data_IF_071723666937
#
_entry.id   IF_071723666937
#
_cell.length_a   1.000
_cell.length_b   1.000
_cell.length_c   1.000
_cell.angle_alpha   90.00
_cell.angle_beta   90.00
_cell.angle_gamma   90.00
#
_symmetry.space_group_name_H-M   'P 1'
#
loop_
_entity.id
_entity.type
_entity.pdbx_description
1 polymer ?
#
# COMPACT_ATOMS: atom_id res chain seq x y z
N UNK A 1 29.08 -16.67 -30.91
CA UNK A 1 27.90 -16.44 -30.79
C UNK A 1 27.01 -17.20 -29.02
N UNK A 2 27.25 -18.19 -29.19
CA UNK A 2 27.23 -18.72 -27.59
C UNK A 2 27.94 -17.99 -26.67
N UNK A 3 29.04 -17.78 -26.23
CA UNK A 3 29.64 -17.02 -25.20
C UNK A 3 28.82 -16.02 -24.90
N UNK A 4 28.71 -14.91 -26.14
CA UNK A 4 28.23 -13.39 -25.62
C UNK A 4 26.84 -13.84 -25.24
N UNK A 5 25.82 -14.34 -26.08
CA UNK A 5 24.80 -14.88 -25.17
C UNK A 5 24.97 -15.12 -23.54
N UNK A 6 26.05 -16.25 -23.37
CA UNK A 6 25.42 -16.82 -22.02
C UNK A 6 26.26 -15.47 -21.20
N UNK A 7 27.12 -14.82 -21.18
CA UNK A 7 27.93 -13.27 -20.56
C UNK A 7 26.79 -12.37 -20.33
N UNK A 8 25.66 -12.36 -21.51
CA UNK A 8 24.59 -11.36 -21.02
C UNK A 8 23.62 -11.90 -20.05
N UNK A 9 23.13 -13.10 -20.14
CA UNK A 9 22.66 -13.78 -18.91
C UNK A 9 23.03 -13.86 -17.56
N UNK A 10 24.18 -14.14 -17.61
CA UNK A 10 25.09 -13.76 -16.39
C UNK A 10 24.64 -12.61 -15.83
N UNK A 11 25.52 -11.44 -16.72
CA UNK A 11 25.14 -10.03 -16.44
C UNK A 11 23.47 -9.39 -15.87
N UNK A 12 22.62 -10.28 -16.52
CA UNK A 12 21.21 -9.98 -16.14
C UNK A 12 20.91 -10.45 -15.06
N UNK A 13 21.15 -11.51 -14.49
CA UNK A 13 20.70 -12.39 -13.52
C UNK A 13 21.64 -11.61 -12.46
N UNK A 14 22.76 -11.71 -12.49
CA UNK A 14 23.51 -11.19 -11.07
C UNK A 14 22.81 -9.31 -10.95
N UNK A 15 22.75 -8.52 -12.19
CA UNK A 15 21.76 -7.29 -11.53
C UNK A 15 20.50 -7.30 -11.12
N UNK A 16 19.70 -8.49 -11.75
CA UNK A 16 18.58 -8.72 -10.83
C UNK A 16 18.61 -9.14 -9.70
N UNK A 17 19.52 -9.95 -9.22
CA UNK A 17 20.20 -10.07 -7.51
C UNK A 17 20.59 -8.93 -6.88
N UNK A 18 21.24 -8.04 -7.33
CA UNK A 18 21.70 -6.87 -6.57
C UNK A 18 20.41 -5.83 -6.36
N UNK A 19 19.54 -5.66 -7.81
CA UNK A 19 18.66 -4.63 -7.42
C UNK A 19 17.36 -5.56 -6.20
N UNK A 20 17.39 -7.02 -6.52
CA UNK A 20 16.21 -7.20 -5.42
C UNK A 20 16.80 -7.28 -4.01
N UNK A 21 18.39 -7.21 -3.71
CA UNK A 21 19.32 -7.25 -2.57
C UNK A 21 18.89 -5.47 -2.00
N UNK A 22 18.89 -4.78 -2.85
CA UNK A 22 18.65 -3.68 -3.04
C UNK A 22 17.41 -3.12 -1.87
N UNK A 23 16.43 -3.35 -2.69
CA UNK A 23 14.88 -3.24 -2.62
C UNK A 23 14.56 -4.59 -0.94
N UNK A 24 15.00 -5.15 -0.94
CA UNK A 24 14.98 -5.89 0.57
C UNK A 24 15.99 -4.84 1.41
N UNK A 25 16.98 -4.50 1.10
CA UNK A 25 17.55 -3.58 2.24
C UNK A 25 16.97 -2.48 2.33
N UNK A 26 16.70 -1.90 1.30
CA UNK A 26 15.55 -0.23 1.56
C UNK A 26 14.19 -0.52 2.39
N UNK A 27 13.60 -1.84 1.90
CA UNK A 27 12.35 -1.78 2.77
C UNK A 27 12.45 -2.73 4.72
N UNK A 28 14.07 -3.13 4.43
CA UNK A 28 13.81 -3.75 5.92
C UNK A 28 14.74 -2.17 6.14
N UNK A 29 15.51 -1.13 6.13
CA UNK A 29 15.85 -0.07 6.68
C UNK A 29 14.35 1.04 6.62
N UNK A 30 13.34 0.71 5.54
CA UNK A 30 12.46 1.23 6.02
C UNK A 30 11.97 1.08 7.54
N UNK A 31 11.67 -0.46 7.37
CA UNK A 31 10.68 -0.98 8.45
C UNK A 31 10.78 -0.43 9.99
N UNK A 32 12.86 -0.05 10.17
CA UNK A 32 13.51 0.02 11.43
C UNK A 32 13.15 1.55 11.40
N UNK A 33 13.44 2.50 10.59
CA UNK A 33 13.36 3.98 11.05
C UNK A 33 11.54 4.40 11.24
N UNK A 34 10.98 3.61 11.13
CA UNK A 34 9.42 3.63 10.91
C UNK A 34 8.90 2.88 12.28
N UNK A 35 9.44 2.19 12.90
CA UNK A 35 9.42 1.26 14.00
C UNK A 35 8.68 2.29 15.16
N UNK A 36 9.08 3.09 15.76
CA UNK A 36 8.60 3.96 16.62
C UNK A 36 7.46 4.34 16.34
N UNK A 37 7.01 5.27 15.40
CA UNK A 37 5.76 5.65 14.88
C UNK A 37 4.82 4.21 14.45
N UNK A 38 4.93 3.28 13.74
CA UNK A 38 4.39 2.11 13.87
C UNK A 38 3.61 1.58 15.50
N UNK A 39 4.45 1.75 16.30
CA UNK A 39 3.90 1.35 17.63
C UNK A 39 3.15 2.46 18.46
N UNK A 40 3.56 3.59 18.11
CA UNK A 40 2.10 4.84 18.68
C UNK A 40 1.60 4.64 17.48
N UNK A 41 1.55 4.65 16.42
CA UNK A 41 0.02 4.79 16.10
C UNK A 41 -0.93 4.58 15.26
N UNK A 42 -0.09 2.98 15.01
CA UNK A 42 -0.98 1.64 14.81
C UNK A 42 -1.29 0.58 15.98
N UNK A 43 -0.03 0.80 16.97
CA UNK A 43 -0.26 -0.80 17.49
C UNK A 43 -0.96 0.20 19.06
N UNK A 44 -0.52 1.13 20.05
CA UNK A 44 -0.83 1.60 20.63
C UNK A 44 -2.65 1.56 21.07
N UNK A 45 -2.92 1.54 22.57
CA UNK A 45 -4.36 1.40 22.60
C UNK A 45 -4.93 3.25 22.40
N UNK A 46 -4.10 4.27 21.71
CA UNK A 46 -4.88 5.43 21.49
C UNK A 46 -5.32 5.26 20.15
N UNK A 47 -4.99 3.98 19.28
CA UNK A 47 -5.46 3.77 18.15
C UNK A 47 -6.72 3.07 17.69
N UNK A 48 -7.32 2.80 18.94
CA UNK A 48 -9.02 2.00 18.69
C UNK A 48 -10.00 2.86 17.29
N UNK A 49 -9.63 3.87 17.13
CA UNK A 49 -10.34 4.58 15.66
C UNK A 49 -10.23 3.62 14.85
N UNK A 50 -9.05 2.98 14.56
CA UNK A 50 -8.96 2.18 13.19
C UNK A 50 -9.07 0.69 13.44
N UNK A 51 -9.83 0.27 12.51
CA UNK A 51 -10.34 -0.78 12.43
C UNK A 51 -9.60 -1.99 12.54
N UNK A 52 -9.74 -3.07 13.72
CA UNK A 52 -8.95 -4.45 13.39
C UNK A 52 -8.50 -4.82 12.47
N UNK A 53 -8.98 -4.79 11.21
CA UNK A 53 -9.48 -5.18 10.03
C UNK A 53 -8.01 -4.15 9.01
N UNK A 54 -7.88 -3.06 8.92
CA UNK A 54 -6.67 -2.51 8.90
C UNK A 54 -5.66 -2.43 9.51
N UNK A 55 -5.28 -2.72 10.32
CA UNK A 55 -4.22 -3.09 11.46
C UNK A 55 -3.92 -4.33 10.40
N UNK A 56 -4.72 -5.45 10.68
CA UNK A 56 -3.79 -6.66 10.07
C UNK A 56 -3.47 -7.04 8.73
N UNK A 57 -4.42 -5.70 7.92
CA UNK A 57 -4.05 -5.65 6.35
C UNK A 57 -2.91 -4.53 6.21
N UNK A 58 -2.22 -3.89 7.07
CA UNK A 58 -0.74 -3.27 7.65
C UNK A 58 -0.04 -3.91 7.60
N UNK A 59 0.15 -4.56 8.95
CA UNK A 59 0.47 -5.63 9.27
C UNK A 59 1.14 -7.04 8.32
N UNK A 60 -0.12 -7.84 7.71
CA UNK A 60 0.51 -8.17 6.63
C UNK A 60 0.78 -7.75 5.29
N UNK A 61 0.71 -6.03 4.51
CA UNK A 61 1.83 -5.79 3.79
C UNK A 61 2.74 -5.15 4.24
N UNK A 62 3.04 -4.90 5.35
CA UNK A 62 4.71 -4.60 5.87
C UNK A 62 5.42 -5.86 5.85
N UNK A 63 5.19 -6.83 7.07
CA UNK A 63 5.80 -7.77 7.59
C UNK A 63 5.63 -9.16 6.58
N UNK A 64 4.70 -9.31 5.83
CA UNK A 64 4.49 -9.99 5.04
C UNK A 64 5.23 -10.03 3.23
N UNK A 65 5.54 -8.84 3.10
CA UNK A 65 6.63 -8.48 2.21
C UNK A 65 8.09 -8.23 2.49
N UNK A 66 8.23 -8.26 3.85
CA UNK A 66 10.04 -8.04 4.34
C UNK A 66 10.17 -10.01 3.98
N UNK A 67 9.10 -10.47 4.90
CA UNK A 67 9.37 -11.85 4.98
C UNK A 67 9.41 -12.75 3.04
N UNK A 68 8.03 -12.13 2.47
CA UNK A 68 8.38 -12.72 0.92
C UNK A 68 9.48 -12.41 0.37
N UNK A 69 10.62 -11.22 0.20
CA UNK A 69 11.41 -10.77 -0.24
C UNK A 69 12.61 -11.42 0.30
N UNK A 70 12.49 -11.43 1.91
CA UNK A 70 13.83 -12.54 2.29
C UNK A 70 13.75 -13.95 1.72
N UNK A 71 12.78 -14.36 1.20
CA UNK A 71 12.27 -15.52 0.75
C UNK A 71 12.76 -15.14 -0.41
N UNK A 72 12.49 -14.42 -1.47
CA UNK A 72 12.63 -14.23 -2.55
C UNK A 72 14.50 -14.21 -3.24
N UNK A 73 15.05 -13.33 -1.96
CA UNK A 73 16.61 -13.05 -2.27
C UNK A 73 17.17 -14.77 -2.00
N UNK A 74 16.70 -15.56 -1.04
CA UNK A 74 16.95 -16.91 -0.63
C UNK A 74 17.28 -17.80 -2.31
N UNK A 75 15.81 -17.69 -2.87
CA UNK A 75 15.70 -18.04 -4.24
C UNK A 75 16.70 -17.67 -5.05
N UNK A 76 17.07 -16.24 -5.22
CA UNK A 76 17.66 -15.88 -6.46
C UNK A 76 19.35 -16.05 -5.81
N UNK A 77 19.75 -16.63 -4.46
CA UNK A 77 21.22 -17.16 -3.89
C UNK A 77 20.97 -18.58 -3.34
N UNK A 78 21.05 -19.27 -4.12
CA UNK A 78 20.52 -20.29 -3.43
C UNK A 78 21.88 -21.13 -3.45
N UNK A 79 21.33 -22.04 -2.41
CA UNK A 79 22.35 -22.86 -1.46
C UNK A 79 22.77 -24.38 -2.96
N UNK A 80 23.70 -24.95 -2.62
CA UNK A 80 23.88 -26.50 -3.38
C UNK A 80 23.00 -27.31 -3.03
N UNK A 81 22.34 -26.85 -1.34
CA UNK A 81 21.25 -28.33 -1.05
C UNK A 81 20.02 -28.29 -1.10
N UNK A 82 19.77 -27.25 -2.79
CA UNK A 82 18.29 -26.87 -3.00
C UNK A 82 17.97 -27.78 -3.86
N UNK A 83 16.90 -28.08 -3.53
CA UNK A 83 16.18 -29.61 -4.69
C UNK A 83 15.66 -28.97 -5.53
N UNK A 84 15.21 -29.37 -6.47
CA UNK A 84 14.05 -28.84 -7.42
C UNK A 84 12.79 -28.72 -6.83
N UNK A 85 12.08 -29.69 -5.79
CA UNK A 85 11.47 -29.60 -5.29
C UNK A 85 11.47 -28.28 -4.03
N UNK A 86 12.33 -28.46 -3.24
CA UNK A 86 12.58 -27.12 -2.42
C UNK A 86 12.21 -25.76 -2.97
N UNK A 87 12.99 -25.73 -4.03
CA UNK A 87 12.76 -24.47 -5.29
C UNK A 87 11.32 -23.80 -5.98
N UNK A 88 10.78 -25.34 -6.08
CA UNK A 88 8.96 -24.93 -6.49
C UNK A 88 8.55 -24.61 -5.32
N UNK A 89 8.60 -25.55 -4.47
CA UNK A 89 8.26 -24.65 -3.04
C UNK A 89 8.18 -22.84 -2.20
N UNK A 90 9.61 -22.58 -2.39
CA UNK A 90 9.48 -21.44 -2.10
C UNK A 90 9.14 -20.23 -3.17
N UNK A 91 9.61 -21.08 -4.61
CA UNK A 91 9.07 -20.03 -5.07
C UNK A 91 7.54 -19.58 -5.37
N UNK A 92 6.48 -21.26 -5.26
CA UNK A 92 5.48 -20.71 -5.03
C UNK A 92 4.56 -20.33 -3.54
N UNK A 93 5.59 -20.29 -2.72
CA UNK A 93 5.41 -19.27 -1.27
C UNK A 93 5.35 -17.69 -1.52
N UNK A 94 6.39 -17.48 -2.39
CA UNK A 94 6.51 -16.61 -2.92
C UNK A 94 5.77 -15.90 -3.47
N UNK A 95 5.19 -16.08 -4.20
CA UNK A 95 4.28 -15.89 -5.97
C UNK A 95 2.59 -15.89 -4.37
N UNK A 96 2.75 -16.32 -3.71
CA UNK A 96 1.40 -16.62 -2.86
C UNK A 96 0.87 -15.29 -2.01
N UNK A 97 2.31 -15.50 -1.26
CA UNK A 97 2.45 -14.15 -0.47
C UNK A 97 2.44 -12.95 -0.88
N UNK A 98 3.00 -13.00 -2.24
CA UNK A 98 3.22 -11.43 -3.18
C UNK A 98 1.65 -11.16 -3.32
N UNK A 99 0.21 -12.26 -3.57
CA UNK A 99 -0.80 -12.02 -3.69
C UNK A 99 -1.42 -11.25 -2.76
N UNK A 100 -1.28 -11.96 -1.75
CA UNK A 100 -1.74 -11.70 -0.42
C UNK A 100 -1.20 -10.12 -0.36
N UNK A 101 -0.23 -10.01 0.20
CA UNK A 101 0.61 -8.73 0.78
C UNK A 101 0.21 -7.70 -0.73
N UNK A 102 -0.26 -8.03 -1.95
CA UNK A 102 -0.45 -6.71 -2.91
C UNK A 102 -2.03 -6.25 -2.63
N UNK A 103 -2.90 -7.71 -2.34
CA UNK A 103 -3.84 -7.31 -1.95
C UNK A 103 -4.14 -6.45 -0.78
N UNK A 104 -3.43 -6.92 0.39
CA UNK A 104 -3.53 -5.79 1.84
C UNK A 104 -3.45 -4.32 1.28
N UNK A 105 -2.01 -4.07 0.68
CA UNK A 105 -1.87 -3.04 0.16
C UNK A 105 -2.61 -1.84 -0.63
N UNK A 106 -2.80 -2.88 -1.73
CA UNK A 106 -4.28 -1.94 -2.62
C UNK A 106 -5.60 -1.77 -1.60
N UNK A 107 -5.44 -2.67 -0.66
CA UNK A 107 -6.56 -2.53 0.25
C UNK A 107 -6.29 -0.93 1.16
N UNK A 108 -5.24 -1.11 1.76
CA UNK A 108 -4.84 0.49 2.69
C UNK A 108 -4.79 1.32 1.58
N UNK A 109 -4.38 1.40 0.28
CA UNK A 109 -4.25 2.43 -0.29
C UNK A 109 -5.72 2.69 -0.70
N UNK A 110 -6.68 1.80 -1.15
CA UNK A 110 -8.13 2.44 -0.99
C UNK A 110 -9.22 2.83 -0.07
N UNK A 111 -8.44 1.97 0.91
CA UNK A 111 -9.43 2.89 2.46
C UNK A 111 -8.84 3.90 2.77
N UNK A 112 -7.66 4.46 2.55
CA UNK A 112 -6.89 5.87 2.52
C UNK A 112 -7.63 6.59 1.56
N UNK A 113 -7.63 6.59 0.90
CA UNK A 113 -8.78 6.91 0.16
C UNK A 113 -10.27 7.54 0.26
N UNK A 114 -10.97 6.70 0.31
CA UNK A 114 -11.85 6.59 1.05
C UNK A 114 -12.45 7.41 2.28
N UNK A 115 -11.49 7.96 3.22
CA UNK A 115 -11.06 8.53 3.84
C UNK A 115 -11.11 9.28 4.17
N UNK A 116 -9.78 9.66 3.23
CA UNK A 116 -9.37 11.51 2.95
C UNK A 116 -10.18 12.38 2.15
N UNK A 117 -10.78 11.48 1.27
CA UNK A 117 -11.53 12.59 0.44
C UNK A 117 -12.83 12.27 0.76
N UNK A 118 -13.33 11.79 1.75
CA UNK A 118 -15.24 11.59 2.13
C UNK A 118 -16.03 11.45 1.41
N UNK A 119 -15.13 10.21 0.31
CA UNK A 119 -16.58 10.18 -0.55
C UNK A 119 -17.98 9.81 -0.26
N UNK A 120 -18.47 10.34 -1.17
CA UNK A 120 -20.09 9.57 -1.39
C UNK A 120 -20.20 8.29 -0.88
N UNK A 121 -20.73 7.48 -0.08
CA UNK A 121 -21.39 5.95 -0.19
C UNK A 121 -21.21 5.14 -1.69
N UNK A 122 -21.72 5.75 -2.54
CA UNK A 122 -21.56 5.56 -4.08
C UNK A 122 -20.78 5.19 -4.39
N UNK A 123 -19.59 6.18 -4.45
CA UNK A 123 -18.11 6.19 -4.81
C UNK A 123 -17.14 5.20 -4.27
N UNK A 124 -17.76 4.93 -2.74
CA UNK A 124 -16.73 4.00 -1.86
C UNK A 124 -17.68 2.57 -2.36
N UNK A 125 -18.62 1.84 -2.74
CA UNK A 125 -19.15 1.11 -2.98
C UNK A 125 -18.37 0.65 -4.44
N UNK A 126 -18.49 1.55 -5.55
CA UNK A 126 -17.99 1.51 -6.87
C UNK A 126 -16.59 1.00 -6.59
N UNK A 127 -15.11 1.44 -5.93
CA UNK A 127 -14.14 1.40 -5.34
C UNK A 127 -13.90 0.13 -5.09
N UNK A 128 -14.93 -0.46 -3.65
CA UNK A 128 -15.05 -1.47 -3.36
C UNK A 128 -15.17 -3.03 -4.12
N UNK A 129 -16.27 -2.68 -5.18
CA UNK A 129 -16.97 -3.45 -6.52
C UNK A 129 -15.43 -3.53 -7.21
N UNK A 130 -14.74 -2.73 -8.12
CA UNK A 130 -13.58 -2.71 -8.79
C UNK A 130 -12.68 -3.53 -8.21
N UNK A 131 -12.20 -2.81 -6.52
CA UNK A 131 -11.05 -3.32 -5.87
C UNK A 131 -11.01 -5.19 -6.10
N UNK A 132 -12.80 -5.88 -5.50
CA UNK A 132 -13.13 -7.34 -5.35
C UNK A 132 -12.94 -8.04 -7.10
N UNK A 133 -13.82 -7.03 -7.81
CA UNK A 133 -13.79 -7.65 -9.40
C UNK A 133 -12.05 -8.06 -9.32
N UNK A 134 -11.06 -6.74 -9.62
CA UNK A 134 -9.77 -6.82 -10.39
C UNK A 134 -9.13 -7.74 -9.24
N UNK A 135 -9.12 -8.02 -8.16
CA UNK A 135 -8.46 -8.73 -7.09
C UNK A 135 -8.95 -10.64 -7.41
N UNK A 136 -10.03 -10.88 -7.00
CA UNK A 136 -10.63 -11.91 -8.06
C UNK A 136 -9.76 -12.30 -9.29
N UNK A 137 -9.69 -11.78 -10.07
CA UNK A 137 -8.95 -11.36 -11.42
C UNK A 137 -7.28 -11.78 -11.29
N UNK A 138 -6.61 -11.25 -10.60
CA UNK A 138 -5.72 -11.35 -10.17
C UNK A 138 -5.29 -12.47 -9.64
N UNK A 139 -5.86 -13.17 -8.51
CA UNK A 139 -6.00 -14.33 -7.79
C UNK A 139 -6.38 -15.34 -8.84
N UNK A 140 -6.73 -15.78 -9.64
CA UNK A 140 -7.14 -16.82 -10.91
C UNK A 140 -5.65 -16.53 -11.59
N UNK A 141 -5.34 -15.20 -12.29
CA UNK A 141 -4.23 -15.62 -13.27
C UNK A 141 -3.20 -15.63 -12.28
N UNK A 142 -2.72 -15.59 -10.83
CA UNK A 142 -1.58 -15.79 -10.25
C UNK A 142 -1.97 -17.90 -10.10
N UNK A 143 -2.68 -18.00 -9.40
CA UNK A 143 -2.93 -19.95 -9.51
C UNK A 143 -2.69 -20.07 -10.75
N UNK A 144 -2.94 -20.14 -12.05
CA UNK A 144 -2.73 -20.30 -13.47
C UNK A 144 -1.35 -20.22 -13.43
N UNK A 145 -0.99 -18.70 -13.12
CA UNK A 145 0.55 -18.66 -12.85
C UNK A 145 1.60 -19.79 -12.21
N UNK A 146 1.08 -20.47 -11.41
CA UNK A 146 1.69 -20.84 -10.05
C UNK A 146 1.75 -22.31 -11.09
N UNK A 147 0.54 -22.67 -11.07
CA UNK A 147 0.44 -24.24 -12.40
C UNK A 147 1.65 -24.20 -13.07
N UNK A 148 1.65 -22.76 -14.40
CA UNK A 148 2.54 -22.91 -15.57
C UNK A 148 4.22 -23.38 -14.58
N UNK A 149 4.51 -22.40 -13.53
CA UNK A 149 5.95 -22.53 -13.27
C UNK A 149 6.22 -23.53 -12.64
N UNK A 150 4.99 -24.42 -12.44
CA UNK A 150 5.39 -25.66 -12.25
C UNK A 150 5.84 -26.60 -13.36
N UNK A 151 5.48 -26.31 -14.60
CA UNK A 151 5.80 -27.17 -15.40
C UNK A 151 6.57 -26.58 -16.75
N UNK A 152 6.78 -25.55 -16.26
CA UNK A 152 8.48 -24.79 -17.11
C UNK A 152 9.69 -24.61 -16.09
N UNK A 153 9.85 -24.76 -14.89
CA UNK A 153 10.95 -25.00 -14.02
C UNK A 153 11.82 -25.59 -14.04
N UNK A 154 13.05 -25.32 -14.44
CA UNK A 154 13.88 -26.31 -14.54
C UNK A 154 15.47 -25.74 -14.09
N UNK A 155 15.82 -27.19 -13.10
CA UNK A 155 17.28 -26.88 -12.23
C UNK A 155 18.37 -26.97 -13.16
N UNK A 156 19.13 -26.18 -13.57
CA UNK A 156 20.45 -26.06 -13.95
C UNK A 156 21.74 -26.32 -12.95
N UNK A 157 21.90 -27.76 -13.33
CA UNK A 157 23.10 -28.37 -12.57
C UNK A 157 24.36 -27.20 -12.56
N UNK A 158 24.89 -26.88 -13.42
CA UNK A 158 25.92 -25.99 -13.58
C UNK A 158 25.92 -24.64 -12.69
N UNK A 159 25.21 -24.21 -12.85
CA UNK A 159 24.53 -22.65 -12.08
C UNK A 159 24.20 -22.91 -10.48
N UNK A 160 23.61 -24.23 -10.41
CA UNK A 160 22.99 -23.90 -9.08
C UNK A 160 21.56 -23.37 -9.03
N UNK A 161 21.22 -22.90 -10.30
CA UNK A 161 19.84 -21.78 -9.94
C UNK A 161 19.04 -22.66 -10.67
N UNK A 162 17.47 -22.22 -9.95
CA UNK A 162 15.89 -22.47 -10.82
C UNK A 162 15.87 -21.40 -11.76
N UNK A 163 15.77 -21.58 -13.16
CA UNK A 163 15.17 -20.82 -14.18
C UNK A 163 14.30 -21.35 -14.85
N UNK A 164 13.46 -20.27 -15.62
CA UNK A 164 12.43 -20.24 -15.94
C UNK A 164 12.40 -20.66 -17.24
N UNK A 165 12.53 -21.91 -18.14
CA UNK A 165 12.52 -21.81 -19.61
C UNK A 165 11.37 -20.89 -20.43
N UNK A 166 10.74 -20.40 -20.31
CA UNK A 166 9.53 -19.67 -20.39
C UNK A 166 8.71 -19.06 -19.32
N UNK A 167 8.63 -16.99 -19.21
CA UNK A 167 7.33 -16.79 -18.79
C UNK A 167 6.15 -16.87 -19.17
N UNK A 168 5.42 -17.78 -18.51
CA UNK A 168 3.86 -17.69 -18.60
C UNK A 168 2.87 -16.31 -18.80
N UNK A 169 2.28 -16.19 -20.11
CA UNK A 169 1.35 -15.47 -20.29
C UNK A 169 0.44 -15.20 -19.02
N UNK A 170 0.46 -15.74 -18.25
CA UNK A 170 -0.70 -15.78 -17.03
C UNK A 170 0.02 -14.78 -15.85
N UNK A 171 1.27 -14.75 -16.19
CA UNK A 171 2.23 -13.93 -14.81
C UNK A 171 1.77 -12.01 -15.58
N UNK A 172 1.82 -12.25 -16.93
CA UNK A 172 1.35 -11.19 -17.80
C UNK A 172 0.00 -10.71 -17.33
N UNK A 173 -1.14 -11.56 -17.07
CA UNK A 173 -2.23 -11.43 -17.12
C UNK A 173 -2.40 -11.16 -15.20
N UNK A 174 -1.89 -11.46 -14.56
CA UNK A 174 -1.72 -10.77 -12.97
C UNK A 174 -1.50 -9.73 -13.15
N UNK A 175 -1.05 -8.82 -13.39
CA UNK A 175 0.07 -7.73 -13.40
C UNK A 175 -0.89 -6.46 -14.29
N UNK A 176 -1.42 -6.79 -15.18
CA UNK A 176 -2.23 -6.39 -16.01
C UNK A 176 -3.68 -5.42 -15.53
N UNK A 177 -4.31 -6.41 -14.62
CA UNK A 177 -5.56 -6.00 -13.69
C UNK A 177 -5.24 -5.01 -12.48
N UNK A 178 -4.05 -5.39 -12.41
CA UNK A 178 -3.07 -4.71 -11.12
C UNK A 178 -3.23 -3.48 -10.92
N UNK A 179 -2.60 -3.42 -12.73
CA UNK A 179 -2.06 -1.64 -12.92
C UNK A 179 -3.16 -0.82 -13.17
N UNK A 180 -4.30 -1.52 -13.47
CA UNK A 180 -6.26 -1.45 -14.12
C UNK A 180 -6.73 -0.66 -13.03
N UNK A 181 -6.60 -1.21 -12.01
CA UNK A 181 -6.76 -0.90 -10.55
C UNK A 181 -6.33 0.50 -10.05
N UNK A 182 -4.99 0.26 -10.00
CA UNK A 182 -3.92 1.63 -9.92
C UNK A 182 -4.68 2.81 -11.12
N UNK A 183 -4.44 2.50 -11.87
CA UNK A 183 -5.15 3.22 -13.05
C UNK A 183 -6.86 4.22 -12.87
N UNK A 184 -7.76 2.98 -12.07
CA UNK A 184 -8.93 3.24 -12.24
C UNK A 184 -8.75 4.01 -10.85
N UNK A 185 -8.08 3.80 -9.95
CA UNK A 185 -7.83 4.77 -8.42
C UNK A 185 -6.99 6.25 -8.80
N UNK A 186 -6.68 6.21 -9.48
CA UNK A 186 -5.47 7.50 -9.91
C UNK A 186 -6.73 8.40 -10.91
N UNK A 187 -7.61 8.21 -11.46
CA UNK A 187 -8.31 8.67 -12.59
C UNK A 187 -9.44 9.45 -11.17
N UNK A 188 -10.40 8.15 -10.42
CA UNK A 188 -10.89 9.23 -9.52
C UNK A 188 -10.26 9.67 -8.74
N UNK A 189 -9.57 9.67 -8.10
CA UNK A 189 -8.76 10.78 -7.29
C UNK A 189 -8.26 12.56 -8.13
N UNK A 190 -7.98 12.08 -9.43
CA UNK A 190 -7.69 13.14 -10.05
C UNK A 190 -9.25 13.95 -10.30
N UNK A 191 -10.27 13.54 -10.77
CA UNK A 191 -11.47 13.92 -11.21
C UNK A 191 -12.05 14.68 -9.76
N UNK A 192 -12.10 13.71 -8.75
CA UNK A 192 -12.67 14.27 -7.69
C UNK A 192 -11.57 15.54 -7.41
N UNK A 193 -10.42 15.39 -7.27
CA UNK A 193 -9.36 16.14 -7.40
C UNK A 193 -9.84 17.74 -7.74
N UNK A 194 -10.03 17.91 -9.10
CA UNK A 194 -10.96 18.60 -10.30
C UNK A 194 -12.23 19.25 -9.85
N UNK A 195 -12.94 18.34 -9.47
CA UNK A 195 -14.38 18.66 -9.26
C UNK A 195 -14.80 19.75 -7.44
N UNK A 196 -13.61 19.99 -6.76
CA UNK A 196 -13.77 20.49 -5.30
C UNK A 196 -13.43 21.84 -5.49
N UNK A 197 -14.70 23.02 -4.98
CA UNK A 197 -14.09 24.56 -5.06
C UNK A 197 -13.28 24.97 -4.54
N UNK A 198 -12.01 25.83 -4.97
CA UNK A 198 -10.91 25.64 -4.10
C UNK A 198 -10.37 26.84 -2.83
N UNK A 199 -11.47 27.16 -2.50
CA UNK A 199 -11.82 28.28 -1.37
C UNK A 199 -11.46 28.14 -0.19
N UNK A 200 -11.51 27.31 0.64
CA UNK A 200 -11.44 27.02 2.00
C UNK A 200 -10.45 25.79 2.14
N UNK A 201 -10.19 24.73 1.45
CA UNK A 201 -9.65 23.27 1.55
C UNK A 201 -7.82 23.40 1.05
N UNK A 202 -7.55 24.60 0.49
CA UNK A 202 -6.41 24.47 -0.32
C UNK A 202 -5.26 24.05 -0.04
N UNK A 203 -4.92 24.36 1.52
CA UNK A 203 -3.45 23.84 2.31
C UNK A 203 -3.24 22.03 2.59
N UNK A 204 -4.49 21.64 2.88
CA UNK A 204 -4.68 20.58 3.07
C UNK A 204 -4.65 19.31 1.35
N UNK A 205 -5.53 19.92 0.47
CA UNK A 205 -5.16 19.28 -0.42
C UNK A 205 -3.92 19.57 -1.32
N UNK A 206 -3.13 20.20 -0.89
CA UNK A 206 -2.31 20.78 -1.30
C UNK A 206 -0.95 19.65 -0.94
N UNK A 207 -1.08 19.61 0.35
CA UNK A 207 -0.22 18.68 1.22
C UNK A 207 -0.64 17.12 0.51
N UNK A 208 -1.63 17.01 0.77
CA UNK A 208 -2.13 15.47 -0.03
C UNK A 208 -2.48 14.99 -1.27
N UNK A 209 -3.08 16.33 -2.13
CA UNK A 209 -2.58 15.84 -3.48
C UNK A 209 -1.22 15.81 -4.01
N UNK A 210 -0.28 16.25 -3.20
CA UNK A 210 1.76 16.84 -3.46
C UNK A 210 1.55 14.90 -3.16
N UNK A 211 1.55 14.56 -1.97
CA UNK A 211 2.02 13.08 -1.15
C UNK A 211 1.26 11.81 -1.76
N UNK A 212 -0.28 12.22 -2.05
CA UNK A 212 -1.27 10.84 -2.83
C UNK A 212 -0.66 11.06 -4.10
N UNK A 213 -0.75 11.72 -4.83
CA UNK A 213 -0.60 11.52 -6.79
C UNK A 213 0.56 10.96 -6.98
N UNK A 214 2.04 11.86 -6.41
CA UNK A 214 3.34 11.01 -6.48
C UNK A 214 3.29 9.70 -6.03
N UNK A 215 2.68 9.47 -4.93
CA UNK A 215 2.22 7.55 -4.51
C UNK A 215 1.63 6.82 -5.54
N UNK A 216 0.74 7.25 -6.09
CA UNK A 216 -0.24 6.47 -7.17
C UNK A 216 0.60 6.23 -8.41
N UNK A 217 0.91 7.73 -9.01
CA UNK A 217 2.42 7.36 -10.08
C UNK A 217 3.20 6.37 -9.78
N UNK A 218 3.55 6.72 -8.66
CA UNK A 218 5.42 5.41 -8.61
C UNK A 218 4.34 3.70 -8.48
N UNK A 219 3.15 4.09 -7.71
CA UNK A 219 2.56 2.58 -8.22
C UNK A 219 1.99 2.02 -9.29
N UNK A 220 1.48 3.24 -10.10
CA UNK A 220 0.95 2.75 -11.56
C UNK A 220 2.66 2.41 -12.36
N UNK A 221 3.35 3.61 -12.66
CA UNK A 221 4.24 3.83 -13.03
C UNK A 221 5.38 2.30 -12.99
N UNK A 222 5.63 1.78 -11.69
CA UNK A 222 6.05 0.72 -11.13
C UNK A 222 5.53 -0.56 -11.94
N UNK A 223 4.23 -0.49 -11.93
CA UNK A 223 3.34 -1.67 -12.51
C UNK A 223 3.35 -1.81 -14.26
N UNK A 224 3.10 -0.66 -14.87
CA UNK A 224 3.62 -0.64 -16.04
C UNK A 224 4.61 -0.92 -16.57
N UNK A 225 5.68 -0.25 -15.80
CA UNK A 225 7.06 -0.86 -16.36
C UNK A 225 7.30 -2.29 -15.59
N UNK A 226 6.79 -3.13 -15.00
CA UNK A 226 6.78 -4.31 -14.66
C UNK A 226 6.30 -5.35 -16.08
N UNK A 227 4.70 -4.44 -16.72
CA UNK A 227 4.36 -4.99 -17.59
C UNK A 227 5.17 -5.18 -19.14
N UNK A 228 5.47 -3.86 -18.92
CA UNK A 228 6.98 -3.87 -20.23
C UNK A 228 7.89 -4.95 -20.18
N UNK A 229 8.62 -4.74 -18.95
CA UNK A 229 9.99 -5.67 -18.56
C UNK A 229 8.90 -6.93 -18.54
N UNK A 230 7.84 -7.73 -18.61
CA UNK A 230 7.08 -9.19 -18.82
C UNK A 230 7.05 -8.88 -20.31
N UNK A 231 6.72 -8.25 -20.81
CA UNK A 231 6.09 -8.39 -22.03
C UNK A 231 7.69 -8.45 -23.31
N UNK A 232 8.25 -7.26 -23.18
CA UNK A 232 9.78 -7.05 -24.06
C UNK A 232 11.04 -8.13 -23.44
N UNK A 233 11.32 -7.86 -21.84
CA UNK A 233 12.47 -8.38 -21.61
C UNK A 233 12.71 -9.93 -21.48
N UNK A 234 14.39 -10.13 -21.03
CA UNK A 234 14.41 -11.70 -20.71
C UNK A 234 14.12 -12.16 -19.67
N UNK A 235 13.26 -13.48 -19.58
CA UNK A 235 13.25 -13.56 -18.57
C UNK A 235 13.74 -13.46 -16.95
N UNK A 236 14.93 -13.73 -17.23
CA UNK A 236 15.69 -12.98 -15.89
C UNK A 236 15.33 -11.77 -15.23
N UNK A 237 15.08 -10.34 -16.23
CA UNK A 237 14.54 -8.89 -16.05
C UNK A 237 13.00 -9.34 -15.20
N UNK A 238 12.47 -10.11 -15.16
CA UNK A 238 10.99 -10.50 -14.92
C UNK A 238 11.09 -9.97 -13.00
N UNK A 239 12.45 -11.37 -12.57
CA UNK A 239 12.25 -10.95 -11.12
C UNK A 239 12.65 -9.48 -10.71
N UNK A 240 13.49 -8.60 -11.07
CA UNK A 240 13.36 -7.12 -10.90
C UNK A 240 12.25 -6.72 -11.31
N UNK A 241 11.13 -6.51 -11.64
CA UNK A 241 9.82 -6.17 -11.52
C UNK A 241 9.50 -6.67 -10.43
N UNK A 242 9.26 -7.90 -9.97
CA UNK A 242 8.88 -8.91 -9.15
C UNK A 242 9.15 -8.52 -7.55
N UNK A 243 10.24 -8.46 -7.57
CA UNK A 243 10.77 -7.98 -6.03
C UNK A 243 11.07 -6.52 -5.64
N UNK A 244 11.98 -5.90 -6.48
CA UNK A 244 12.35 -4.25 -6.86
C UNK A 244 10.96 -3.38 -6.44
N UNK A 245 10.41 -3.90 -7.86
CA UNK A 245 8.98 -3.10 -7.93
C UNK A 245 8.08 -3.12 -7.02
N UNK A 246 8.03 -4.27 -6.60
CA UNK A 246 6.90 -4.47 -5.98
C UNK A 246 7.30 -4.03 -4.04
N UNK A 247 8.64 -3.77 -3.84
CA UNK A 247 8.97 -3.85 -2.26
C UNK A 247 8.86 -2.04 -2.27
N UNK A 248 9.27 -1.02 -3.75
CA UNK A 248 8.68 -0.16 -3.80
C UNK A 248 7.22 0.15 -3.15
N UNK A 249 6.59 -0.63 -4.13
CA UNK A 249 4.64 -0.27 -3.61
C UNK A 249 4.27 -0.50 -2.21
N UNK A 250 4.68 -1.29 -1.27
CA UNK A 250 5.03 -1.88 -0.34
C UNK A 250 5.48 -0.72 0.68
N UNK A 251 6.20 -0.67 0.78
CA UNK A 251 6.86 0.78 1.20
C UNK A 251 6.09 1.71 1.66
N UNK A 252 6.20 2.28 -0.22
CA UNK A 252 5.17 3.66 -0.19
C UNK A 252 3.44 3.58 0.08
N UNK A 253 3.07 2.71 0.17
CA UNK A 253 1.63 2.28 0.92
C UNK A 253 1.87 2.40 2.36
N UNK A 254 2.96 1.44 2.89
CA UNK A 254 2.88 1.53 4.61
C UNK A 254 3.28 3.17 4.96
N UNK A 255 4.04 3.68 4.40
CA UNK A 255 4.35 5.43 4.96
C UNK A 255 2.99 5.95 4.46
N UNK A 256 2.04 6.17 3.66
CA UNK A 256 0.72 6.46 3.18
C UNK A 256 -0.14 6.21 4.06
N UNK A 257 0.11 5.10 4.89
CA UNK A 257 -1.14 4.28 5.93
C UNK A 257 -0.86 5.12 6.86
N UNK A 258 0.65 5.08 7.73
CA UNK A 258 1.33 5.84 9.11
C UNK A 258 1.01 7.21 8.59
N UNK A 259 1.28 7.96 8.25
CA UNK A 259 1.07 9.06 7.83
C UNK A 259 -0.93 10.02 8.11
N UNK A 260 -1.43 8.68 7.71
CA UNK A 260 -3.09 8.74 8.11
C UNK A 260 -2.99 8.88 9.53
N UNK A 261 -2.90 7.85 9.90
CA UNK A 261 -2.64 7.05 11.41
C UNK A 261 -2.22 8.32 12.53
N UNK A 262 -0.96 8.79 11.83
CA UNK A 262 -0.39 9.93 12.70
C UNK A 262 -1.26 11.19 12.65
N UNK A 263 -2.17 11.69 11.44
CA UNK A 263 -3.03 12.81 11.31
C UNK A 263 -4.47 12.53 12.07
N UNK A 264 -5.01 11.27 12.43
CA UNK A 264 -5.84 10.42 13.10
C UNK A 264 -5.86 10.70 14.74
N UNK A 265 -4.50 10.48 14.84
CA UNK A 265 -4.14 10.40 16.16
C UNK A 265 -3.80 12.18 16.75
N UNK A 266 -3.22 12.96 15.97
CA UNK A 266 -3.09 14.32 16.10
C UNK A 266 -4.35 15.12 16.41
N UNK A 267 -5.21 15.06 15.80
CA UNK A 267 -7.17 15.36 15.48
C UNK A 267 -7.58 14.69 17.04
N UNK A 268 -7.56 13.39 17.47
CA UNK A 268 -8.07 13.12 18.81
C UNK A 268 -7.19 13.64 19.81
N UNK A 269 -6.00 14.15 20.09
CA UNK A 269 -5.35 14.88 20.52
C UNK A 269 -5.82 15.96 21.31
N UNK A 270 -6.26 16.72 19.73
CA UNK A 270 -6.62 18.33 20.09
C UNK A 270 -7.92 18.24 20.27
N UNK A 271 -8.77 17.18 19.72
CA UNK A 271 -10.05 17.15 20.71
C UNK A 271 -10.24 16.95 21.92
N UNK A 272 -8.92 15.86 22.33
CA UNK A 272 -9.09 15.73 23.86
C UNK A 272 -8.80 17.55 24.87
N UNK A 273 -7.70 17.73 24.43
CA UNK A 273 -7.09 19.18 25.03
C UNK A 273 -8.05 20.17 25.12
N UNK A 274 -9.36 20.13 23.75
CA UNK A 274 -10.14 21.16 23.90
C UNK A 274 -11.55 20.78 24.92
N UNK A 275 -11.23 19.59 25.45
CA UNK A 275 -12.39 18.97 26.28
C UNK A 275 -11.95 19.34 27.45
N UNK A 276 -10.44 19.15 27.57
CA UNK A 276 -10.05 19.37 29.43
C UNK A 276 -10.47 21.03 30.03
N UNK A 277 -9.59 21.73 28.58
CA UNK A 277 -10.01 23.30 28.58
C UNK A 277 -11.33 23.66 28.94
N UNK A 278 -11.92 23.11 28.34
CA UNK A 278 -13.69 24.12 28.79
C UNK A 278 -14.36 23.14 30.20
N UNK A 279 -13.30 21.99 30.51
CA UNK A 279 -13.54 21.34 31.96
C UNK A 279 -12.94 22.11 33.09
N UNK A 280 -11.85 22.34 32.77
CA UNK A 280 -11.37 23.50 33.75
C UNK A 280 -11.73 25.33 33.59
N UNK A 281 -12.11 25.60 32.78
CA UNK A 281 -12.47 27.03 32.57
C UNK A 281 -14.45 26.67 33.31
N UNK A 282 -14.89 25.82 33.19
CA UNK A 282 -16.15 25.52 33.77
C UNK A 282 -16.33 25.67 35.22
N UNK A 283 -14.45 24.88 35.78
CA UNK A 283 -14.94 24.65 37.36
C UNK A 283 -14.70 26.16 38.10
N UNK A 284 -13.85 27.13 37.47
CA UNK A 284 -13.90 28.36 37.93
C UNK A 284 -14.81 29.42 37.54
N UNK A 285 -16.02 29.12 37.72
CA UNK A 285 -16.80 30.09 37.35
C UNK A 285 -17.76 30.39 39.22
N UNK A 286 -17.16 31.30 39.91
CA UNK A 286 -17.72 31.35 40.48
C UNK A 286 -19.11 31.13 40.10
N UNK A 287 -20.32 30.74 41.40
CA UNK A 287 -21.64 30.90 41.25
C UNK A 287 -21.72 32.28 41.10
N UNK A 288 -22.88 33.17 40.31
CA UNK A 288 -22.90 34.08 40.64
C UNK A 288 -24.41 34.18 40.68
N UNK A 289 -24.83 33.46 41.74
CA UNK A 289 -26.17 33.39 42.04
C UNK A 289 -25.93 34.42 43.31
N UNK A 290 -26.37 35.70 42.95
CA UNK A 290 -27.42 36.50 43.94
C UNK A 290 -28.19 37.99 43.28
N UNK A 291 -29.51 38.21 43.44
CA UNK A 291 -29.81 39.50 43.56
C UNK A 291 -29.87 40.15 41.55
N UNK A 292 -30.83 40.26 41.00
CA UNK A 292 -31.79 41.01 40.99
C UNK A 292 -33.27 40.37 40.32
N UNK A 293 -34.25 40.47 41.33
CA UNK A 293 -35.62 41.27 41.22
C UNK A 293 -35.52 42.54 40.55
N UNK A 294 -36.44 42.45 38.95
CA UNK A 294 -36.74 43.73 39.27
C UNK A 294 -37.42 43.90 38.30
N UNK A 295 -39.24 43.60 38.22
CA UNK A 295 -39.95 43.73 37.79
C UNK A 295 -40.48 45.21 37.17
N UNK A 296 -40.48 44.90 35.96
CA UNK A 296 -41.12 46.72 35.15
C UNK A 296 -41.59 45.96 33.76
N UNK A 297 -42.64 46.21 33.84
CA UNK A 297 -44.25 45.88 32.66
C UNK A 297 -43.09 47.10 31.78
N UNK A 298 -43.37 46.08 30.58
CA UNK A 298 -43.73 47.17 29.32
C UNK A 298 -44.89 46.98 28.40
N UNK A 299 -45.96 48.18 28.63
CA UNK A 299 -46.46 48.40 28.05
C UNK A 299 -46.38 48.11 26.08
N UNK A 300 -47.18 47.63 25.26
CA UNK A 300 -47.51 47.63 24.30
C UNK A 300 -48.62 48.59 23.60
N UNK A 301 -47.98 49.51 23.47
CA UNK A 301 -48.94 50.86 23.00
C UNK A 301 -48.77 50.51 21.55
N UNK A 302 -50.18 50.32 21.23
CA UNK A 302 -51.01 50.10 19.38
C UNK A 302 -51.07 52.02 19.17
N UNK A 303 -50.58 51.86 17.78
CA UNK A 303 -50.80 52.99 17.16
C UNK A 303 -51.14 52.80 15.94
N UNK A 304 -52.37 53.49 15.53
CA UNK A 304 -52.78 53.53 13.91
C UNK A 304 -51.88 52.97 12.93
#
# INVERSE_FOLDING_TARGET
MAISALNRAVQDLDGTRYMNLAGFTIIAYDALITLQEEFDFVWSSSSHALGTMTRIAYSVNRYGTLAMTALFVAVLFPNRLFDISTCLGLLSSVMSMYVITCACGNGLILHALVRIWECPKRVAWLLATGFVILHATVLAFAVLSIKQVFEYLQFEDNTNVCSLQRTPFSVLGAFVPAAVLDGYAFLLLFLNALSRPRSASQRLLDMLLKDGLVYFLVCFGTKVLSIITISAAPTALIFLSLGFGFDMNAMAAARLYLRICEKDYRALQTSKCFSIVVEEDCSSFPSFTDSTSDSSNMEIETID
#
